data_IF_228981730443
#
_entry.id   IF_228981730443
#
_cell.length_a   1.000
_cell.length_b   1.000
_cell.length_c   1.000
_cell.angle_alpha   90.00
_cell.angle_beta   90.00
_cell.angle_gamma   90.00
#
_symmetry.space_group_name_H-M   'P 1'
#
loop_
_entity.id
_entity.type
_entity.pdbx_description
1 polymer ?
#
# COMPACT_ATOMS: atom_id res chain seq x y z
N UNK A 1 3.90 -13.78 -14.67
CA UNK A 1 2.70 -12.93 -14.51
C UNK A 1 2.55 -11.83 -13.02
N UNK A 2 3.83 -12.49 -12.12
CA UNK A 2 2.84 -12.14 -10.89
C UNK A 2 3.62 -11.34 -10.17
N UNK A 3 4.73 -10.23 -10.90
CA UNK A 3 5.19 -9.22 -10.51
C UNK A 3 3.81 -7.66 -10.94
N UNK A 4 3.78 -8.13 -12.26
CA UNK A 4 2.48 -6.50 -12.47
C UNK A 4 1.32 -6.66 -11.28
N UNK A 5 0.78 -8.06 -10.44
CA UNK A 5 -0.17 -7.92 -9.61
C UNK A 5 0.56 -7.25 -8.23
N UNK A 6 1.33 -7.56 -7.67
CA UNK A 6 2.48 -7.07 -6.76
C UNK A 6 1.80 -5.48 -6.92
N UNK A 7 2.76 -5.04 -7.84
CA UNK A 7 2.49 -3.28 -8.04
C UNK A 7 1.38 -3.20 -8.18
N UNK A 8 0.74 -3.78 -8.93
CA UNK A 8 -0.94 -2.97 -8.94
C UNK A 8 -1.87 -3.25 -7.56
N UNK A 9 -1.54 -4.46 -6.98
CA UNK A 9 -2.25 -4.61 -5.20
C UNK A 9 -1.35 -3.19 -4.53
N UNK A 10 -0.20 -2.65 -4.44
CA UNK A 10 0.48 -2.07 -3.58
C UNK A 10 0.40 -0.56 -4.31
N UNK A 11 -0.39 -0.28 -5.28
CA UNK A 11 -0.98 1.05 -5.82
C UNK A 11 -2.34 1.16 -5.31
N UNK A 12 -3.21 0.23 -6.05
CA UNK A 12 -4.13 0.45 -5.14
C UNK A 12 -4.93 0.60 -3.56
N UNK A 13 -3.72 -0.51 -2.91
CA UNK A 13 -3.94 0.01 -1.37
C UNK A 13 -3.46 1.46 -0.80
N UNK A 14 -2.30 1.93 -1.64
CA UNK A 14 -1.53 3.33 -1.36
C UNK A 14 -3.07 4.55 -1.64
N UNK A 15 -3.41 4.20 -3.26
CA UNK A 15 -4.88 4.93 -3.43
C UNK A 15 -5.83 4.83 -2.33
N UNK A 16 -6.03 3.74 -2.11
CA UNK A 16 -7.35 3.46 -1.10
C UNK A 16 -7.01 4.30 0.04
N UNK A 17 -5.79 3.99 0.86
CA UNK A 17 -5.77 4.30 2.36
C UNK A 17 -5.46 5.78 1.70
N UNK A 18 -5.32 6.84 0.96
CA UNK A 18 -4.97 8.09 0.64
C UNK A 18 -6.77 8.54 0.38
N UNK A 19 -7.05 7.93 -0.48
CA UNK A 19 -8.59 8.32 -0.63
C UNK A 19 -9.49 8.36 0.95
N UNK A 20 -9.29 7.04 1.56
CA UNK A 20 -9.97 7.13 2.50
C UNK A 20 -9.55 8.11 3.97
N UNK A 21 -7.84 7.94 4.22
CA UNK A 21 -7.16 9.19 5.09
C UNK A 21 -8.00 10.82 4.77
N UNK A 22 -8.06 11.09 3.53
CA UNK A 22 -8.92 12.69 3.26
C UNK A 22 -10.80 12.40 3.57
N UNK A 23 -10.85 11.37 2.65
CA UNK A 23 -12.63 11.11 3.25
C UNK A 23 -12.46 11.23 4.70
N UNK A 24 -12.08 10.73 5.94
CA UNK A 24 -11.91 10.88 7.25
C UNK A 24 -11.80 12.19 7.36
N UNK A 25 -10.53 13.04 6.83
CA UNK A 25 -10.71 14.10 7.48
C UNK A 25 -11.47 15.41 6.78
N UNK A 26 -12.50 15.21 5.86
CA UNK A 26 -12.96 15.57 5.54
C UNK A 26 -14.56 15.71 6.29
N UNK A 27 -14.78 14.51 6.60
CA UNK A 27 -15.83 14.07 8.01
C UNK A 27 -15.54 14.37 9.12
N UNK A 28 -14.43 14.19 9.66
CA UNK A 28 -14.18 15.23 10.76
C UNK A 28 -14.22 16.24 10.65
N UNK A 29 -13.99 17.56 9.61
CA UNK A 29 -14.12 18.88 9.39
C UNK A 29 -15.48 19.26 9.22
N UNK A 30 -16.74 18.08 9.38
CA UNK A 30 -18.20 18.39 9.74
C UNK A 30 -18.26 19.27 8.47
N UNK A 31 -18.28 18.63 7.55
CA UNK A 31 -18.06 19.14 6.20
C UNK A 31 -19.47 18.81 5.92
N UNK A 32 -20.52 19.81 5.45
CA UNK A 32 -21.59 19.74 5.59
C UNK A 32 -22.82 19.22 4.36
N UNK A 33 -22.22 18.95 3.25
CA UNK A 33 -22.16 17.93 2.29
C UNK A 33 -22.35 16.49 2.09
N UNK A 34 -22.12 16.27 3.56
CA UNK A 34 -21.56 14.76 3.97
C UNK A 34 -22.87 13.88 4.43
N UNK A 35 -23.22 13.09 3.41
CA UNK A 35 -24.99 12.46 3.79
C UNK A 35 -25.08 11.59 4.89
N UNK A 36 -23.68 11.59 5.81
CA UNK A 36 -23.55 10.45 6.87
C UNK A 36 -23.93 10.96 8.22
N UNK A 37 -24.66 10.55 8.76
CA UNK A 37 -25.58 11.01 9.76
C UNK A 37 -24.17 11.04 11.05
N UNK A 38 -23.73 10.25 11.52
CA UNK A 38 -22.95 10.27 12.72
C UNK A 38 -21.41 10.21 12.06
N UNK A 39 -21.18 11.93 11.54
CA UNK A 39 -20.05 12.36 11.11
C UNK A 39 -18.84 11.44 11.79
N UNK A 40 -18.57 11.44 13.09
CA UNK A 40 -17.53 11.71 14.02
C UNK A 40 -17.22 10.11 13.70
N UNK A 41 -17.84 9.03 14.73
CA UNK A 41 -18.06 7.54 13.78
C UNK A 41 -17.62 7.37 12.73
N UNK A 42 -18.35 8.04 11.58
CA UNK A 42 -17.85 7.66 9.99
C UNK A 42 -16.33 8.01 9.78
N UNK A 43 -15.91 9.15 10.50
CA UNK A 43 -13.85 9.55 10.17
C UNK A 43 -13.40 8.08 10.89
N UNK A 44 -13.67 8.00 11.91
CA UNK A 44 -13.14 7.13 12.84
C UNK A 44 -12.86 5.70 11.94
N UNK A 45 -13.75 5.21 11.85
CA UNK A 45 -14.36 4.09 10.49
C UNK A 45 -13.01 4.24 9.30
N UNK A 46 -13.44 5.48 8.41
CA UNK A 46 -12.34 5.48 7.39
C UNK A 46 -11.09 5.86 7.86
N UNK A 47 -10.54 6.29 9.05
CA UNK A 47 -8.89 6.23 8.96
C UNK A 47 -8.98 5.07 9.80
N UNK A 48 -9.66 4.02 10.53
CA UNK A 48 -9.13 2.78 11.02
C UNK A 48 -9.10 1.93 9.77
N UNK A 49 -10.26 2.09 8.65
CA UNK A 49 -10.36 1.54 7.39
C UNK A 49 -8.57 1.85 6.62
N UNK A 50 -8.45 3.21 6.53
CA UNK A 50 -6.80 4.01 5.83
C UNK A 50 -6.10 2.98 6.48
N UNK A 51 -5.97 2.57 8.11
CA UNK A 51 -4.82 2.40 8.64
C UNK A 51 -4.89 0.84 7.98
N UNK A 52 -5.61 0.10 7.63
CA UNK A 52 -5.84 -1.32 7.31
C UNK A 52 -4.96 -1.38 5.63
N UNK A 53 -5.39 0.00 4.65
CA UNK A 53 -4.98 -0.30 3.91
C UNK A 53 -3.61 0.24 3.74
N UNK A 54 -2.56 0.60 4.42
CA UNK A 54 -1.60 0.72 5.28
C UNK A 54 -0.69 -0.28 5.03
N UNK A 55 -1.28 -1.58 6.04
CA UNK A 55 -0.42 -2.62 6.42
C UNK A 55 0.55 -3.22 5.18
N UNK A 56 -0.71 -3.30 3.99
CA UNK A 56 0.50 -4.03 2.87
C UNK A 56 1.56 -3.30 2.40
N UNK A 57 1.37 -2.26 2.08
CA UNK A 57 2.80 -1.25 1.51
C UNK A 57 3.50 -1.12 2.89
N UNK A 58 3.66 -1.19 3.73
CA UNK A 58 4.52 -1.26 4.88
C UNK A 58 5.33 -2.40 5.13
N UNK A 59 4.39 -3.70 5.36
CA UNK A 59 4.99 -4.64 5.09
C UNK A 59 6.04 -5.69 4.41
N UNK A 60 5.56 -4.10 2.89
CA UNK A 60 6.47 -4.78 1.62
C UNK A 60 7.57 -3.92 1.75
N UNK A 61 7.39 -2.94 2.26
CA UNK A 61 8.60 -1.77 2.23
C UNK A 61 9.85 -2.79 3.51
N UNK A 62 8.82 -3.14 4.60
CA UNK A 62 9.81 -3.96 4.93
C UNK A 62 10.68 -4.63 4.77
N UNK A 63 9.72 -5.53 4.03
CA UNK A 63 10.85 -7.16 3.54
C UNK A 63 11.85 -6.11 2.39
N UNK A 64 11.60 -5.06 1.84
CA UNK A 64 12.14 -4.75 0.66
C UNK A 64 13.35 -4.21 1.53
N UNK A 65 12.98 -3.05 2.75
CA UNK A 65 14.31 -2.75 3.12
C UNK A 65 15.44 -4.02 3.91
N UNK A 66 14.64 -4.80 4.35
CA UNK A 66 15.61 -5.82 5.12
C UNK A 66 16.36 -6.78 3.90
N UNK A 67 15.79 -6.90 3.15
CA UNK A 67 16.50 -7.30 1.69
C UNK A 67 17.85 -6.84 1.34
N UNK A 68 17.33 -5.15 1.18
CA UNK A 68 18.66 -4.22 1.01
C UNK A 68 19.70 -4.36 2.06
N UNK A 69 19.46 -4.71 3.46
CA UNK A 69 19.99 -4.36 4.65
C UNK A 69 20.82 -5.76 4.82
N UNK A 70 20.46 -6.77 4.20
CA UNK A 70 21.07 -7.86 4.07
C UNK A 70 22.88 -7.21 3.79
N UNK A 71 23.77 -7.64 4.35
CA UNK A 71 25.40 -7.97 4.01
C UNK A 71 25.32 -8.98 3.20
N UNK A 72 26.02 -8.65 1.60
CA UNK A 72 26.24 -9.63 0.64
C UNK A 72 26.41 -10.79 1.47
N UNK A 73 26.05 -11.81 1.99
CA UNK A 73 26.82 -13.25 2.08
C UNK A 73 25.75 -14.31 1.14
N UNK A 74 26.90 -14.38 -0.06
CA UNK A 74 26.91 -15.39 -1.08
C UNK A 74 25.82 -16.34 -1.03
N UNK A 75 24.93 -16.58 -1.54
CA UNK A 75 24.58 -17.27 -2.29
C UNK A 75 23.40 -17.70 -2.88
N UNK A 76 22.99 -17.93 -4.06
CA UNK A 76 22.21 -17.54 -5.26
C UNK A 76 20.62 -18.50 -4.88
N UNK A 77 19.56 -18.08 -5.40
CA UNK A 77 18.09 -19.05 -5.23
C UNK A 77 17.66 -18.01 -4.35
N UNK A 78 17.04 -16.84 -4.67
CA UNK A 78 15.35 -16.99 -4.68
C UNK A 78 15.07 -15.47 -4.77
N UNK A 79 15.22 -14.75 -5.41
CA UNK A 79 14.99 -13.63 -5.95
C UNK A 79 13.80 -14.10 -7.35
N UNK A 80 12.73 -13.49 -7.39
CA UNK A 80 12.12 -13.72 -8.63
C UNK A 80 11.83 -12.13 -9.01
N UNK A 81 12.96 -12.09 -9.97
CA UNK A 81 12.60 -11.14 -11.42
C UNK A 81 12.84 -10.00 -11.35
N UNK A 82 14.38 -9.71 -11.57
CA UNK A 82 14.58 -8.61 -12.76
C UNK A 82 14.67 -9.57 -13.59
N UNK A 83 13.89 -9.82 -14.69
CA UNK A 83 14.06 -10.74 -15.75
C UNK A 83 14.69 -9.61 -16.93
N UNK A 84 15.96 -10.63 -17.18
CA UNK A 84 16.82 -9.79 -17.61
C UNK A 84 16.69 -10.10 -18.78
N UNK A 85 15.91 -8.63 -20.00
CA UNK A 85 15.99 -8.82 -21.03
C UNK A 85 16.85 -9.75 -22.11
N UNK A 86 16.57 -11.06 -22.51
CA UNK A 86 17.45 -11.79 -23.63
C UNK A 86 16.04 -12.59 -23.93
N UNK A 87 15.99 -12.78 -25.40
CA UNK A 87 16.59 -12.57 -26.69
C UNK A 87 15.97 -11.39 -27.47
N UNK A 88 16.51 -11.07 -28.70
CA UNK A 88 17.08 -12.26 -29.69
C UNK A 88 17.51 -11.32 -30.95
N UNK A 89 19.08 -11.70 -30.79
CA UNK A 89 19.28 -11.49 -32.63
C UNK A 89 18.70 -10.94 -33.56
#
# INVERSE_FOLDING_TARGET
>A
MGQFCKVYCLLINLVGACYLFGFGLVLSSGYEYSKIDDKESGALNCFIASGIYCVYPVIFIILYIRYRCRPKYNSPEDIPLIEMKKDSS
#
